data_IF_750488426306
#
_entry.id   IF_750488426306
#
_cell.length_a   1.000
_cell.length_b   1.000
_cell.length_c   1.000
_cell.angle_alpha   90.00
_cell.angle_beta   90.00
_cell.angle_gamma   90.00
#
_symmetry.space_group_name_H-M   'P 1'
#
loop_
_entity.id
_entity.type
_entity.pdbx_description
1 polymer ?
#
# COMPACT_ATOMS: atom_id res chain seq x y z
N UNK A 1 -4.80 -29.83 -20.75
CA UNK A 1 -4.43 -28.03 -19.75
C UNK A 1 -3.00 -28.03 -20.38
N UNK A 2 -2.61 -26.41 -20.03
CA UNK A 2 -1.08 -26.38 -20.43
C UNK A 2 -0.34 -26.30 -19.74
N UNK A 3 1.01 -27.36 -19.87
CA UNK A 3 1.92 -27.02 -18.89
C UNK A 3 2.13 -25.82 -17.51
N UNK A 4 2.19 -25.05 -18.10
CA UNK A 4 2.36 -23.42 -17.64
C UNK A 4 1.52 -23.14 -16.64
N UNK A 5 0.08 -23.33 -16.95
CA UNK A 5 -0.85 -23.20 -15.90
C UNK A 5 -0.51 -23.97 -14.97
N UNK A 6 -0.65 -25.68 -15.27
CA UNK A 6 -0.49 -26.46 -13.79
C UNK A 6 0.81 -25.85 -13.40
N UNK A 7 1.95 -25.80 -13.73
CA UNK A 7 3.41 -24.90 -12.81
C UNK A 7 2.78 -23.36 -11.93
N UNK A 8 1.97 -22.64 -12.83
CA UNK A 8 1.75 -21.21 -11.48
C UNK A 8 0.62 -21.62 -10.85
N UNK A 9 -0.58 -22.89 -10.90
CA UNK A 9 -1.47 -23.38 -9.51
C UNK A 9 -0.06 -23.82 -8.87
N UNK A 10 0.61 -24.64 -9.11
CA UNK A 10 1.66 -25.20 -8.00
C UNK A 10 1.94 -24.54 -6.76
N UNK A 11 2.51 -22.90 -7.27
CA UNK A 11 2.77 -21.55 -6.50
C UNK A 11 2.31 -21.31 -5.65
N UNK A 12 0.59 -21.85 -5.93
CA UNK A 12 -0.15 -20.64 -5.17
C UNK A 12 -0.15 -21.03 -3.63
N UNK A 13 -0.32 -20.11 -2.23
CA UNK A 13 -1.05 -20.90 -1.36
C UNK A 13 -2.09 -21.13 -1.33
N UNK A 14 -3.12 -21.31 -1.97
CA UNK A 14 -4.42 -21.61 -2.10
C UNK A 14 -4.57 -23.48 -2.27
N UNK A 15 -4.74 -24.18 -1.54
CA UNK A 15 -5.16 -25.55 -2.12
C UNK A 15 -5.92 -25.22 -3.09
N UNK A 16 -5.83 -26.28 -4.55
CA UNK A 16 -6.47 -26.10 -5.32
C UNK A 16 -6.28 -27.69 -6.36
N UNK A 17 -7.57 -28.17 -6.40
CA UNK A 17 -7.88 -29.43 -7.01
C UNK A 17 -8.74 -29.33 -7.90
N UNK A 18 -8.95 -29.91 -9.44
CA UNK A 18 -9.63 -30.40 -10.30
C UNK A 18 -9.85 -31.44 -10.47
N UNK A 19 -11.71 -31.78 -10.93
CA UNK A 19 -12.20 -32.91 -10.46
C UNK A 19 -12.93 -33.35 -11.98
N UNK A 20 -12.78 -34.38 -11.98
CA UNK A 20 -13.37 -34.92 -13.59
C UNK A 20 -15.08 -34.91 -13.46
N UNK A 21 -15.98 -35.15 -14.42
CA UNK A 21 -17.30 -35.54 -14.19
C UNK A 21 -17.94 -36.76 -13.34
N UNK A 22 -16.97 -37.93 -12.57
CA UNK A 22 -17.22 -38.67 -12.19
C UNK A 22 -16.44 -38.43 -10.67
N UNK A 23 -16.14 -37.10 -9.73
CA UNK A 23 -15.74 -36.58 -8.58
C UNK A 23 -14.41 -37.20 -8.47
N UNK A 24 -13.71 -37.48 -9.19
CA UNK A 24 -12.43 -38.29 -9.37
C UNK A 24 -11.05 -36.61 -9.69
N UNK A 25 -10.10 -36.29 -8.79
CA UNK A 25 -9.22 -35.54 -8.79
C UNK A 25 -7.96 -36.38 -9.68
N UNK A 26 -8.20 -35.17 -11.13
CA UNK A 26 -7.65 -35.27 -12.12
C UNK A 26 -6.03 -33.87 -12.05
N UNK A 27 -5.89 -33.27 -10.92
CA UNK A 27 -5.04 -32.52 -10.44
C UNK A 27 -5.68 -32.30 -8.79
N UNK A 28 -3.98 -31.87 -8.39
CA UNK A 28 -4.07 -31.44 -6.91
C UNK A 28 -2.83 -30.66 -7.00
N UNK A 29 -2.96 -29.53 -6.41
CA UNK A 29 -1.27 -28.85 -6.03
C UNK A 29 -1.08 -28.98 -4.75
N UNK A 30 0.09 -28.72 -4.00
CA UNK A 30 0.77 -29.31 -2.67
C UNK A 30 0.21 -28.72 -2.04
N UNK A 31 -0.60 -27.44 -1.75
CA UNK A 31 -1.02 -26.48 -1.10
C UNK A 31 -2.50 -27.42 -0.48
N UNK A 32 -3.32 -28.01 -1.67
CA UNK A 32 -4.19 -28.96 -1.21
C UNK A 32 -3.99 -30.22 -0.37
N UNK A 33 -3.16 -30.89 -0.76
CA UNK A 33 -2.97 -31.72 -0.23
C UNK A 33 -2.45 -31.84 1.16
N UNK A 34 -1.62 -30.37 1.70
CA UNK A 34 -1.32 -30.08 2.97
C UNK A 34 -2.90 -29.23 3.80
N UNK A 35 -3.84 -28.88 3.18
CA UNK A 35 -4.54 -28.50 3.55
C UNK A 35 -5.56 -29.47 4.34
N UNK A 36 -6.03 -30.25 3.05
CA UNK A 36 -6.90 -31.14 3.78
C UNK A 36 -6.37 -32.38 4.58
N UNK A 37 -4.94 -32.71 5.01
CA UNK A 37 -4.26 -34.13 5.66
C UNK A 37 -4.06 -33.00 6.93
N UNK A 38 -3.64 -31.58 6.88
CA UNK A 38 -3.21 -31.07 8.06
C UNK A 38 -4.33 -30.28 9.01
N UNK A 39 -5.63 -29.55 8.65
CA UNK A 39 -6.56 -28.69 9.28
C UNK A 39 -7.74 -29.42 9.25
N UNK A 40 -8.52 -29.43 10.12
CA UNK A 40 -9.68 -29.81 10.54
C UNK A 40 -10.61 -29.23 9.73
N UNK A 41 -11.54 -30.11 9.32
CA UNK A 41 -12.52 -29.81 7.77
C UNK A 41 -13.73 -29.07 8.14
N UNK A 42 -14.00 -28.83 9.56
CA UNK A 42 -14.66 -27.36 10.33
C UNK A 42 -14.08 -25.79 10.04
N UNK A 43 -12.62 -25.98 9.64
CA UNK A 43 -11.77 -24.66 9.60
C UNK A 43 -11.68 -24.58 8.16
N UNK A 44 -11.64 -25.54 6.90
CA UNK A 44 -11.72 -25.22 6.12
C UNK A 44 -13.00 -24.45 5.29
N UNK A 45 -13.11 -23.93 4.31
CA UNK A 45 -14.17 -23.01 3.24
C UNK A 45 -13.26 -23.45 1.88
N UNK A 46 -14.48 -24.08 1.26
CA UNK A 46 -14.39 -24.64 -0.56
C UNK A 46 -14.96 -23.73 -0.88
N UNK A 47 -14.49 -23.37 -2.29
CA UNK A 47 -15.30 -22.28 -2.97
C UNK A 47 -14.89 -23.12 -4.43
N UNK A 48 -16.07 -23.86 -5.25
CA UNK A 48 -16.11 -24.98 -6.67
C UNK A 48 -16.64 -24.11 -7.38
N UNK A 49 -16.32 -24.13 -8.68
CA UNK A 49 -17.00 -24.11 -9.87
C UNK A 49 -17.08 -25.02 -11.14
N UNK A 50 -17.91 -25.67 -11.47
CA UNK A 50 -18.32 -26.58 -12.42
C UNK A 50 -17.94 -26.22 -14.08
N UNK A 51 -17.13 -26.91 -14.53
CA UNK A 51 -16.77 -26.68 -16.22
C UNK A 51 -17.64 -27.23 -16.96
N UNK A 52 -17.32 -26.68 -18.06
CA UNK A 52 -18.42 -26.73 -19.25
C UNK A 52 -18.40 -28.07 -19.84
N UNK A 53 -17.38 -29.17 -19.16
CA UNK A 53 -17.46 -30.51 -19.74
C UNK A 53 -17.49 -31.65 -18.31
N UNK A 54 -18.57 -30.36 -17.62
CA UNK A 54 -18.63 -31.46 -16.40
C UNK A 54 -18.04 -31.66 -15.11
N UNK A 55 -16.87 -31.29 -15.15
CA UNK A 55 -15.63 -31.18 -14.34
C UNK A 55 -15.88 -30.28 -13.38
N UNK A 56 -15.12 -30.15 -12.31
CA UNK A 56 -15.53 -28.97 -11.14
C UNK A 56 -14.04 -28.76 -10.57
N UNK A 57 -13.78 -27.38 -10.55
CA UNK A 57 -12.28 -26.41 -9.62
C UNK A 57 -12.98 -26.53 -8.29
N UNK A 58 -12.45 -26.73 -7.33
CA UNK A 58 -12.57 -26.86 -5.94
C UNK A 58 -10.99 -26.31 -5.51
N UNK A 59 -11.34 -24.82 -4.83
CA UNK A 59 -10.59 -23.87 -4.46
C UNK A 59 -10.45 -24.21 -2.69
N UNK A 60 -9.50 -24.51 -1.65
CA UNK A 60 -9.82 -24.81 -0.30
C UNK A 60 -8.95 -23.38 0.25
N UNK A 61 -9.44 -23.18 1.29
CA UNK A 61 -8.87 -21.93 2.29
C UNK A 61 -8.92 -22.86 3.63
N UNK A 62 -8.19 -22.28 4.63
CA UNK A 62 -8.35 -22.05 5.77
C UNK A 62 -9.68 -20.69 5.96
N UNK A 63 -10.33 -21.32 6.86
CA UNK A 63 -11.40 -19.95 7.05
C UNK A 63 -10.85 -19.08 7.89
N UNK A 64 -11.03 -17.92 7.71
CA UNK A 64 -10.56 -16.69 8.66
C UNK A 64 -11.20 -17.60 9.98
N UNK A 65 -10.05 -17.68 11.17
CA UNK A 65 -11.36 -18.29 12.31
C UNK A 65 -11.84 -16.77 13.05
N UNK A 66 -13.03 -16.69 12.79
CA UNK A 66 -13.62 -15.78 13.48
C UNK A 66 -12.81 -15.61 15.19
N UNK A 67 -11.71 -14.49 15.17
CA UNK A 67 -10.93 -14.26 16.38
C UNK A 67 -11.72 -13.93 17.36
N UNK A 68 -12.25 -15.15 18.32
CA UNK A 68 -12.27 -14.48 19.59
C UNK A 68 -11.39 -13.51 19.95
N UNK A 69 -11.68 -13.08 20.45
CA UNK A 69 -11.00 -11.45 20.88
C UNK A 69 -9.80 -12.13 21.91
N UNK A 70 -8.97 -12.74 21.26
CA UNK A 70 -7.59 -12.91 22.24
C UNK A 70 -6.94 -11.70 21.71
N UNK A 71 -6.53 -11.20 23.17
CA UNK A 71 -5.76 -9.28 23.48
C UNK A 71 -4.73 -10.30 22.86
N UNK A 72 -4.39 -9.69 21.07
CA UNK A 72 -3.14 -9.78 20.13
C UNK A 72 -1.76 -10.15 20.90
N UNK A 73 -1.38 -11.19 21.71
CA UNK A 73 0.07 -11.27 22.44
C UNK A 73 0.67 -10.96 21.65
N UNK A 74 1.11 -9.75 21.48
CA UNK A 74 2.56 -9.44 20.62
C UNK A 74 3.49 -10.98 20.94
N UNK A 75 4.07 -11.52 19.83
CA UNK A 75 5.37 -12.75 20.60
C UNK A 75 5.56 -12.34 21.41
N UNK A 76 5.62 -13.04 22.49
CA UNK A 76 6.64 -13.30 23.83
C UNK A 76 7.97 -13.83 23.51
N UNK A 77 8.60 -13.77 22.11
CA UNK A 77 9.84 -14.36 22.52
C UNK A 77 11.12 -13.32 22.18
N UNK A 78 11.88 -13.72 22.68
CA UNK A 78 13.31 -12.72 22.68
C UNK A 78 13.73 -11.25 23.55
N UNK A 79 14.02 -11.47 24.92
CA UNK A 79 14.70 -10.31 25.16
C UNK A 79 16.01 -9.11 24.25
N UNK A 80 14.63 -8.34 23.46
CA UNK A 80 14.97 -7.53 22.61
C UNK A 80 14.24 -6.27 23.12
N UNK A 81 15.10 -5.16 23.78
CA UNK A 81 14.64 -3.97 24.25
C UNK A 81 14.08 -3.27 22.91
N UNK A 82 12.61 -3.60 22.69
CA UNK A 82 11.75 -2.44 21.71
C UNK A 82 11.93 -1.46 22.22
N UNK A 83 12.51 -0.61 20.99
CA UNK A 83 12.44 1.04 21.08
C UNK A 83 10.88 1.74 21.40
N UNK A 84 9.73 0.73 20.90
CA UNK A 84 8.80 1.60 20.68
C UNK A 84 7.71 0.57 19.63
N UNK A 85 6.87 1.06 19.88
CA UNK A 85 5.64 0.55 18.53
C UNK A 85 5.08 1.38 17.91
N UNK A 86 5.18 1.10 16.38
CA UNK A 86 4.53 2.25 15.35
C UNK A 86 3.65 0.99 14.26
N UNK A 87 2.71 1.85 14.23
CA UNK A 87 1.40 1.77 13.45
C UNK A 87 1.91 2.30 11.96
N UNK A 88 2.28 0.89 11.31
CA UNK A 88 2.29 1.66 9.43
C UNK A 88 0.88 1.49 8.82
N UNK A 89 0.29 2.13 8.35
CA UNK A 89 -1.24 2.24 7.73
C UNK A 89 -0.63 3.39 6.38
N UNK A 90 -0.74 1.77 5.75
CA UNK A 90 -0.55 2.44 3.72
C UNK A 90 -1.86 1.38 3.48
N UNK A 91 -2.16 1.65 1.87
CA UNK A 91 -3.21 0.81 1.50
C UNK A 91 -2.38 -0.34 0.19
N UNK A 92 -1.13 0.25 0.18
CA UNK A 92 0.01 -0.68 -0.80
C UNK A 92 1.11 -1.86 0.36
N UNK A 93 1.04 -2.64 -0.10
CA UNK A 93 1.51 -3.93 0.83
C UNK A 93 3.16 -3.72 0.83
N UNK A 94 3.18 -3.50 -0.69
CA UNK A 94 5.11 -3.10 -0.85
C UNK A 94 5.74 -1.71 -0.28
N UNK A 95 4.86 -0.67 0.13
CA UNK A 95 4.92 0.54 0.94
C UNK A 95 5.29 0.37 2.17
N UNK A 96 3.88 -0.68 2.34
CA UNK A 96 4.25 -1.09 4.44
C UNK A 96 5.87 -2.11 4.38
N UNK A 97 6.30 -2.48 3.53
CA UNK A 97 6.77 -3.54 4.05
C UNK A 97 8.40 -2.87 3.60
N UNK A 98 8.30 -1.60 2.76
CA UNK A 98 10.12 -1.28 2.89
C UNK A 98 9.84 -0.02 4.08
N UNK A 99 8.19 0.54 4.52
CA UNK A 99 8.75 1.62 6.19
C UNK A 99 9.01 0.61 6.96
N UNK A 100 8.17 -0.89 6.93
CA UNK A 100 8.53 -2.12 8.20
C UNK A 100 10.07 -2.35 8.14
N UNK A 101 10.66 -2.49 7.05
CA UNK A 101 11.87 -3.00 7.10
C UNK A 101 13.09 -1.97 7.75
N UNK A 102 12.50 -0.31 7.43
CA UNK A 102 13.51 0.40 7.90
C UNK A 102 13.52 0.54 9.23
N UNK A 103 12.44 0.52 9.97
CA UNK A 103 11.99 0.69 11.70
C UNK A 103 12.38 -0.84 12.02
N UNK A 104 12.32 -1.76 11.69
CA UNK A 104 12.72 -3.09 12.14
C UNK A 104 14.33 -3.04 12.53
N UNK A 105 15.50 -2.52 11.61
CA UNK A 105 16.55 -2.51 11.56
C UNK A 105 16.83 -1.54 12.53
N UNK A 106 15.74 -0.95 13.19
CA UNK A 106 16.10 0.19 14.04
C UNK A 106 15.63 -0.17 15.15
N UNK A 107 14.80 -1.39 15.67
CA UNK A 107 14.88 -1.97 16.24
C UNK A 107 12.94 -1.95 16.79
N UNK A 108 11.76 -0.95 16.03
CA UNK A 108 11.14 -0.99 16.22
C UNK A 108 10.12 -2.39 16.42
N UNK A 109 8.97 -1.95 17.69
CA UNK A 109 7.74 -3.49 16.65
C UNK A 109 6.87 -2.62 16.09
N UNK A 110 6.44 -3.38 14.71
CA UNK A 110 5.73 -2.81 14.03
C UNK A 110 4.19 -3.62 14.01
N UNK A 111 3.28 -2.59 13.71
CA UNK A 111 1.93 -3.25 13.63
C UNK A 111 0.98 -2.69 11.98
N UNK A 112 0.76 -3.47 11.01
CA UNK A 112 0.44 -3.07 9.98
C UNK A 112 -1.63 -2.70 10.11
N UNK A 113 -1.88 -1.80 9.11
CA UNK A 113 -3.24 -1.67 8.74
C UNK A 113 -3.24 -1.08 7.33
N UNK A 114 -4.51 -1.74 6.62
CA UNK A 114 -4.23 -1.64 5.20
C UNK A 114 -5.04 -0.41 5.00
N UNK A 115 -5.50 0.61 5.74
CA UNK A 115 -6.67 1.59 5.83
C UNK A 115 -7.05 2.23 7.04
N UNK A 116 -7.43 3.57 7.05
CA UNK A 116 -7.52 4.01 8.05
C UNK A 116 -8.73 3.63 9.39
N UNK A 117 -9.53 2.62 9.08
CA UNK A 117 -10.69 2.16 9.49
C UNK A 117 -10.39 0.96 10.25
N UNK A 118 -9.25 0.30 9.89
CA UNK A 118 -8.52 -0.60 10.78
C UNK A 118 -7.59 -0.02 11.55
N UNK A 119 -7.12 1.16 11.46
CA UNK A 119 -6.18 1.93 12.34
C UNK A 119 -7.05 2.24 13.42
N UNK A 120 -8.63 2.77 12.90
CA UNK A 120 -9.18 3.35 14.34
C UNK A 120 -9.88 2.17 15.17
N UNK A 121 -10.52 0.76 13.92
CA UNK A 121 -10.75 -0.28 14.79
C UNK A 121 -9.47 -0.70 15.98
N UNK A 122 -8.11 -0.77 15.38
CA UNK A 122 -6.97 -1.45 16.05
C UNK A 122 -7.26 -0.39 17.45
N UNK A 123 -7.21 0.70 17.18
CA UNK A 123 -6.86 2.23 18.86
C UNK A 123 -8.36 1.37 19.90
N UNK A 124 -9.63 1.23 18.89
CA UNK A 124 -10.81 1.14 19.98
C UNK A 124 -10.88 -0.47 20.55
N UNK A 125 -9.78 -1.40 20.03
CA UNK A 125 -9.67 -2.67 20.94
C UNK A 125 -8.26 -2.43 21.49
N UNK A 126 -8.21 -1.48 22.10
CA UNK A 126 -7.03 -0.80 23.08
C UNK A 126 -5.61 -1.40 22.69
N UNK A 127 -5.28 -1.46 21.11
CA UNK A 127 -3.78 -1.43 20.62
C UNK A 127 -3.45 -0.37 20.83
N UNK A 128 -2.02 0.12 21.60
CA UNK A 128 -1.74 1.07 21.90
C UNK A 128 -0.15 1.22 20.70
N UNK A 129 0.23 2.12 20.70
CA UNK A 129 1.57 2.99 19.77
C UNK A 129 2.38 3.29 20.34
N UNK A 130 3.24 4.16 19.77
CA UNK A 130 4.24 4.72 20.56
C UNK A 130 4.29 6.09 19.58
N UNK A 131 3.78 5.78 18.36
CA UNK A 131 3.92 6.28 16.63
C UNK A 131 2.92 5.77 15.80
N UNK A 132 2.26 6.87 14.71
CA UNK A 132 1.69 5.90 13.99
C UNK A 132 1.80 6.92 12.39
N UNK A 133 2.54 6.13 11.55
CA UNK A 133 3.03 6.48 10.50
C UNK A 133 1.34 6.01 9.32
N UNK A 134 1.24 7.13 8.91
CA UNK A 134 -0.13 7.43 8.12
C UNK A 134 -0.05 8.17 6.81
N UNK A 135 -0.27 6.69 5.91
CA UNK A 135 -0.78 7.25 4.62
C UNK A 135 -1.59 8.45 4.30
N UNK A 136 -1.38 9.59 4.19
CA UNK A 136 -2.55 10.44 3.44
C UNK A 136 -4.12 9.95 2.67
N UNK A 137 -3.13 9.35 1.71
CA UNK A 137 -3.63 8.99 0.46
C UNK A 137 -4.20 7.48 0.84
N UNK A 138 -5.62 6.81 1.31
CA UNK A 138 -6.23 5.62 1.39
C UNK A 138 -7.77 5.98 0.81
N UNK A 139 -7.53 4.51 0.30
CA UNK A 139 -8.88 4.21 -0.41
C UNK A 139 -10.32 4.51 0.78
N UNK A 140 -11.26 4.26 0.82
CA UNK A 140 -12.58 5.14 1.65
C UNK A 140 -12.49 5.83 2.85
N UNK A 141 -11.23 5.71 3.63
CA UNK A 141 -11.22 7.04 4.67
C UNK A 141 -9.57 7.64 4.56
N UNK A 142 -9.40 8.61 4.28
CA UNK A 142 -7.77 9.27 3.95
C UNK A 142 -7.63 9.01 5.36
N UNK A 143 -6.30 9.17 5.39
CA UNK A 143 -5.04 9.61 6.67
C UNK A 143 -5.51 11.06 7.54
N UNK A 144 -5.92 12.27 6.82
CA UNK A 144 -6.79 13.24 7.28
C UNK A 144 -7.55 12.91 8.30
N UNK A 145 -8.21 12.44 7.31
CA UNK A 145 -9.57 11.92 8.09
C UNK A 145 -9.50 11.24 9.36
N UNK A 146 -9.03 10.17 8.99
CA UNK A 146 -8.29 9.49 10.51
C UNK A 146 -8.01 10.19 10.95
N UNK A 147 -6.86 10.77 11.04
CA UNK A 147 -6.10 11.78 11.68
C UNK A 147 -6.69 12.50 12.94
N UNK A 148 -7.70 13.18 12.37
CA UNK A 148 -9.15 14.08 13.00
C UNK A 148 -9.82 12.90 14.13
N UNK A 149 -10.62 11.70 13.51
CA UNK A 149 -10.94 10.58 14.15
C UNK A 149 -10.21 10.29 15.67
N UNK A 150 -8.84 9.93 15.22
CA UNK A 150 -8.32 9.28 16.30
C UNK A 150 -7.95 10.70 17.32
N UNK A 151 -7.40 12.05 17.34
CA UNK A 151 -7.77 13.24 17.74
C UNK A 151 -9.04 13.71 18.58
N UNK A 152 -10.26 13.23 18.28
CA UNK A 152 -11.69 13.16 18.63
C UNK A 152 -11.32 11.85 19.85
N UNK A 153 -11.13 10.73 20.05
CA UNK A 153 -10.78 9.81 20.52
C UNK A 153 -10.46 10.17 22.29
N UNK A 154 -10.93 9.37 23.14
CA UNK A 154 -10.51 9.70 24.47
C UNK A 154 -9.67 8.94 24.68
N UNK A 155 -8.87 9.25 26.01
CA UNK A 155 -7.49 8.71 26.75
C UNK A 155 -6.28 9.18 26.06
N UNK A 156 -5.14 8.29 25.87
CA UNK A 156 -3.87 9.01 25.99
C UNK A 156 -4.01 8.84 23.75
N UNK A 157 -4.36 8.17 23.34
CA UNK A 157 -4.81 7.40 21.95
C UNK A 157 -4.44 9.05 21.35
N UNK A 158 -5.70 9.69 21.81
CA UNK A 158 -5.58 10.79 21.29
C UNK A 158 -4.47 11.47 20.69
N UNK A 159 -3.51 11.33 21.73
CA UNK A 159 -2.48 12.39 21.66
C UNK A 159 -0.76 11.47 20.91
N UNK A 160 -1.50 10.17 20.61
CA UNK A 160 -0.29 9.68 19.48
C UNK A 160 0.47 10.02 18.61
N UNK A 161 1.70 10.72 18.48
CA UNK A 161 2.59 10.95 17.39
C UNK A 161 2.02 10.49 16.44
N UNK A 162 1.80 11.16 15.00
CA UNK A 162 1.23 10.87 13.52
C UNK A 162 2.44 11.85 12.93
N UNK A 163 3.06 10.83 11.92
CA UNK A 163 3.74 11.74 10.74
C UNK A 163 2.72 10.81 9.65
N UNK A 164 2.25 12.15 9.09
CA UNK A 164 1.68 11.73 7.78
C UNK A 164 2.76 11.59 6.27
N UNK A 165 2.63 10.34 5.62
CA UNK A 165 3.24 10.15 4.50
C UNK A 165 2.22 11.03 3.31
N UNK A 166 2.98 11.24 2.51
CA UNK A 166 2.02 12.07 1.20
C UNK A 166 2.95 12.46 -0.07
N UNK A 167 2.46 12.12 -1.01
CA UNK A 167 2.95 12.01 -2.63
C UNK A 167 3.62 14.15 -2.87
N UNK A 168 2.25 14.73 -1.64
CA UNK A 168 1.55 16.40 -2.02
C UNK A 168 3.38 16.94 -1.65
N UNK A 169 3.33 18.07 -2.02
CA UNK A 169 4.58 19.11 -1.80
C UNK A 169 4.45 20.46 -1.47
N UNK A 170 2.65 20.84 -1.65
CA UNK A 170 2.37 22.04 -1.68
C UNK A 170 2.42 22.67 -0.42
N UNK A 171 2.73 24.11 -0.53
CA UNK A 171 2.34 24.37 1.19
C UNK A 171 1.18 24.58 1.60
N UNK A 172 -0.16 24.47 1.16
CA UNK A 172 -1.18 25.30 1.23
C UNK A 172 -1.94 23.54 1.65
N UNK A 173 -0.90 22.77 1.41
CA UNK A 173 -1.62 21.20 1.57
C UNK A 173 -0.66 20.80 3.34
N UNK A 174 0.20 21.07 3.50
CA UNK A 174 0.85 21.70 4.59
C UNK A 174 -0.15 22.25 5.59
N UNK A 175 -0.36 23.56 5.30
CA UNK A 175 -1.65 23.77 6.40
C UNK A 175 -2.84 22.63 6.76
N UNK A 176 -2.94 22.52 5.95
CA UNK A 176 -4.55 21.38 5.84
C UNK A 176 -4.06 20.29 6.45
N UNK A 177 -2.93 19.36 6.57
CA UNK A 177 -2.40 18.43 7.07
C UNK A 177 -2.45 18.89 8.65
N UNK A 178 -1.54 20.09 8.62
CA UNK A 178 -1.75 20.54 10.52
C UNK A 178 -2.65 20.72 11.38
N UNK A 179 -3.56 21.14 10.54
CA UNK A 179 -5.08 21.53 11.15
C UNK A 179 -5.57 20.20 10.85
N UNK A 180 -5.34 19.12 10.73
CA UNK A 180 -6.02 17.69 10.77
C UNK A 180 -5.41 16.87 12.01
N UNK A 181 -4.77 17.40 12.65
CA UNK A 181 -3.88 17.29 14.01
C UNK A 181 -2.92 15.95 13.40
N UNK A 182 -1.71 16.06 12.51
CA UNK A 182 -1.13 15.91 12.04
C UNK A 182 0.14 16.18 12.81
N UNK A 183 1.32 15.54 13.59
CA UNK A 183 2.42 16.19 14.10
C UNK A 183 3.75 16.83 13.73
N UNK A 184 3.81 15.72 12.67
CA UNK A 184 5.03 16.33 11.30
C UNK A 184 4.35 15.02 10.27
N UNK A 185 4.91 15.76 8.64
CA UNK A 185 4.70 14.83 7.57
C UNK A 185 6.45 14.38 6.74
N UNK A 186 6.04 13.32 6.28
CA UNK A 186 7.27 13.19 5.35
C UNK A 186 6.88 12.85 3.92
N UNK A 187 7.33 13.28 2.84
CA UNK A 187 7.17 13.05 1.71
C UNK A 187 7.56 11.94 0.94
N UNK A 188 6.84 11.11 0.44
CA UNK A 188 6.81 9.77 -0.58
C UNK A 188 8.18 10.16 -1.79
N UNK A 189 9.35 9.21 -2.09
CA UNK A 189 9.61 8.48 -1.54
C UNK A 189 10.26 8.37 0.33
N UNK A 190 9.76 7.35 0.78
CA UNK A 190 10.45 7.80 2.66
C UNK A 190 12.01 7.45 2.24
N UNK A 191 12.66 8.38 2.94
CA UNK A 191 14.11 8.25 3.15
C UNK A 191 14.64 8.02 4.53
N UNK A 192 15.70 6.90 5.02
CA UNK A 192 15.41 6.34 6.35
C UNK A 192 15.98 7.55 7.30
N UNK A 193 16.77 8.15 6.97
CA UNK A 193 17.59 9.25 7.62
C UNK A 193 16.19 10.22 8.25
N UNK A 194 15.89 10.96 6.80
CA UNK A 194 14.61 11.78 7.37
C UNK A 194 13.54 11.22 8.42
N UNK A 195 12.99 9.90 8.25
CA UNK A 195 12.25 9.46 8.73
C UNK A 195 12.56 8.98 10.25
N UNK A 196 13.54 8.50 10.19
CA UNK A 196 14.52 8.06 11.41
C UNK A 196 14.44 9.69 12.80
N UNK A 197 15.23 10.91 11.42
CA UNK A 197 15.04 11.67 12.65
C UNK A 197 13.93 12.66 13.28
N UNK A 198 13.22 12.69 12.22
CA UNK A 198 11.65 13.00 12.80
C UNK A 198 11.39 12.19 13.76
N UNK A 199 11.34 10.31 13.61
CA UNK A 199 11.05 9.83 14.91
C UNK A 199 11.45 10.18 16.45
N UNK A 200 12.87 10.60 16.11
CA UNK A 200 13.51 10.64 17.01
C UNK A 200 13.06 12.32 18.01
N UNK A 201 12.62 13.16 16.65
CA UNK A 201 12.34 14.30 17.51
C UNK A 201 10.71 14.47 18.20
N UNK A 202 10.11 13.63 17.31
CA UNK A 202 8.92 13.55 18.07
C UNK A 202 8.52 12.72 19.61
N UNK A 203 9.54 11.67 19.39
CA UNK A 203 9.74 11.40 20.92
C UNK A 203 10.02 12.02 22.18
N UNK A 204 11.14 12.27 21.60
CA UNK A 204 12.22 13.20 22.73
C UNK A 204 11.42 14.38 23.07
N UNK A 205 10.21 14.86 22.61
CA UNK A 205 9.08 15.99 22.62
C UNK A 205 8.12 15.74 23.98
N UNK A 206 8.45 14.58 24.27
CA UNK A 206 7.16 13.71 25.50
C UNK A 206 7.11 14.77 26.72
N UNK A 207 6.08 14.43 27.14
CA UNK A 207 4.78 15.08 27.98
C UNK A 207 5.09 15.77 29.06
N UNK A 208 6.01 16.59 29.09
CA UNK A 208 6.10 17.32 30.16
C UNK A 208 6.08 19.09 30.31
N UNK A 209 5.74 18.99 28.46
CA UNK A 209 5.89 20.55 28.20
C UNK A 209 4.03 20.71 27.38
N UNK A 210 3.56 19.67 27.19
CA UNK A 210 2.13 19.48 26.41
C UNK A 210 0.54 20.01 26.98
N UNK A 211 0.76 21.01 28.33
CA UNK A 211 -0.13 21.12 28.87
C UNK A 211 -0.29 22.93 28.29
N UNK A 212 0.29 23.61 27.10
CA UNK A 212 0.29 24.99 26.94
C UNK A 212 0.26 24.87 25.37
N UNK A 213 -0.11 24.34 24.71
CA UNK A 213 -0.52 24.22 22.97
C UNK A 213 -1.67 25.18 23.03
N UNK A 214 -1.72 26.63 22.47
CA UNK A 214 -3.73 27.23 22.34
C UNK A 214 -4.04 26.57 21.43
N UNK A 215 -5.17 26.24 22.13
CA UNK A 215 -6.76 25.49 21.20
C UNK A 215 -6.92 26.78 20.27
N UNK A 216 -6.55 26.45 19.13
CA UNK A 216 -6.75 27.69 17.68
C UNK A 216 -8.42 27.43 17.62
N UNK A 217 -9.10 28.01 18.10
CA UNK A 217 -10.58 28.19 17.38
C UNK A 217 -10.58 27.84 16.13
N UNK A 218 -11.61 27.08 15.62
CA UNK A 218 -11.88 27.40 14.12
C UNK A 218 -11.80 28.20 13.04
N UNK A 219 -11.05 27.95 12.05
CA UNK A 219 -10.62 29.25 11.00
C UNK A 219 -11.63 29.58 10.64
N UNK A 220 -12.35 30.34 10.40
CA UNK A 220 -13.71 30.68 8.69
C UNK A 220 -13.23 30.06 7.64
N UNK A 221 -14.27 29.59 7.22
CA UNK A 221 -14.46 28.37 5.83
C UNK A 221 -14.35 29.54 5.06
N UNK A 222 -12.65 29.40 4.57
CA UNK A 222 -12.47 30.63 3.35
C UNK A 222 -12.82 29.60 1.90
N UNK A 223 -13.73 29.40 1.43
CA UNK A 223 -13.77 29.57 -0.15
C UNK A 223 -12.69 29.79 -0.72
N UNK A 224 -12.38 28.61 -1.14
CA UNK A 224 -10.75 28.68 -1.92
C UNK A 224 -11.47 29.41 -3.57
N UNK A 225 -10.97 30.58 -3.66
CA UNK A 225 -11.21 30.86 -4.92
C UNK A 225 -10.31 30.67 -5.07
N UNK A 226 -10.56 29.67 -6.99
CA UNK A 226 -9.73 29.05 -7.56
C UNK A 226 -8.54 29.98 -8.55
N UNK A 227 -7.57 29.97 -7.81
CA UNK A 227 -6.34 29.82 -8.38
C UNK A 227 -6.28 29.40 -10.25
N UNK A 228 -6.23 30.56 -11.33
CA UNK A 228 -6.85 30.17 -12.26
C UNK A 228 -5.31 29.05 -12.86
N UNK A 229 -5.25 28.29 -12.97
CA UNK A 229 -4.06 27.09 -13.18
C UNK A 229 -4.08 27.40 -14.85
N UNK A 230 -2.84 27.87 -15.17
CA UNK A 230 -2.95 28.27 -17.14
C UNK A 230 -2.76 26.47 -17.54
N UNK A 231 -4.07 26.25 -18.41
CA UNK A 231 -4.07 25.17 -19.14
C UNK A 231 -2.46 24.72 -19.78
N UNK A 232 -1.78 23.66 -19.49
CA UNK A 232 -0.84 23.02 -20.47
C UNK A 232 -1.37 22.88 -21.39
N UNK A 233 -1.16 24.18 -23.05
CA UNK A 233 -1.03 23.33 -24.31
C UNK A 233 -0.33 22.30 -24.70
N UNK A 234 -0.47 21.15 -24.77
CA UNK A 234 -0.39 19.77 -25.47
C UNK A 234 0.31 19.24 -24.39
N UNK A 235 -0.25 17.66 -23.89
CA UNK A 235 0.49 16.41 -22.81
C UNK A 235 1.13 15.93 -24.05
N UNK A 236 2.80 16.29 -24.09
CA UNK A 236 3.86 15.68 -24.78
C UNK A 236 3.73 14.16 -23.53
N UNK A 237 4.23 13.10 -23.91
CA UNK A 237 4.34 12.28 -22.94
C UNK A 237 5.45 12.25 -21.81
N UNK A 238 5.09 12.59 -20.50
CA UNK A 238 6.58 13.01 -19.71
C UNK A 238 7.68 12.43 -20.35
N UNK A 239 8.66 13.51 -20.07
CA UNK A 239 10.17 13.78 -20.79
C UNK A 239 10.97 12.67 -19.52
N UNK A 240 10.31 12.23 -18.37
CA UNK A 240 10.55 11.42 -17.25
C UNK A 240 11.37 10.47 -17.82
N UNK A 241 12.61 9.86 -17.11
CA UNK A 241 13.18 8.85 -16.91
C UNK A 241 12.49 7.70 -16.85
N UNK A 242 12.30 6.71 -17.68
CA UNK A 242 11.23 5.33 -17.43
C UNK A 242 11.94 5.14 -15.90
N UNK A 243 13.27 4.91 -15.29
CA UNK A 243 14.06 4.22 -13.97
C UNK A 243 14.05 5.95 -13.60
N UNK A 244 14.44 6.14 -12.40
CA UNK A 244 15.06 7.09 -11.30
C UNK A 244 16.09 6.23 -10.86
N UNK A 245 17.37 5.84 -11.00
CA UNK A 245 18.43 5.10 -10.35
C UNK A 245 18.54 5.48 -9.16
N UNK A 246 18.69 6.84 -8.50
CA UNK A 246 18.92 7.29 -7.20
C UNK A 246 18.11 6.71 -6.55
N UNK A 247 16.62 6.89 -7.06
CA UNK A 247 15.45 6.49 -5.74
C UNK A 247 15.65 5.35 -5.93
N UNK A 248 16.34 4.42 -6.85
CA UNK A 248 16.23 3.08 -6.25
C UNK A 248 17.80 2.59 -5.46
N UNK A 249 18.34 3.24 -5.90
CA UNK A 249 20.04 3.01 -5.06
C UNK A 249 19.82 3.85 -3.61
N UNK A 250 19.11 4.90 -3.39
CA UNK A 250 18.55 4.95 -1.99
C UNK A 250 17.50 3.98 -1.35
N UNK A 251 16.26 3.21 -1.79
CA UNK A 251 15.61 2.05 -1.63
C UNK A 251 16.57 0.80 -1.08
N UNK A 252 17.45 0.91 -1.91
CA UNK A 252 18.67 -0.55 -1.44
C UNK A 252 19.23 0.07 -0.09
N UNK A 253 19.58 1.30 -0.25
CA UNK A 253 20.44 1.88 1.11
C UNK A 253 19.60 1.92 1.89
N UNK A 254 18.34 2.22 2.00
CA UNK A 254 17.39 2.46 3.15
C UNK A 254 16.74 1.05 3.87
N UNK A 255 16.30 -0.03 2.78
CA UNK A 255 15.78 -1.00 3.38
C UNK A 255 16.13 -2.39 3.48
N UNK A 256 17.96 -2.49 2.53
CA UNK A 256 18.71 -2.93 2.63
C UNK A 256 18.81 -4.08 1.10
N UNK A 257 19.27 -5.02 0.77
CA UNK A 257 19.38 -5.72 -0.46
C UNK A 257 18.13 -6.68 -0.36
N UNK A 258 17.96 -7.66 0.43
CA UNK A 258 16.73 -8.44 0.61
C UNK A 258 15.28 -7.85 0.51
N UNK A 259 15.57 -6.18 2.24
CA UNK A 259 14.05 -5.58 2.01
C UNK A 259 13.55 -4.99 0.83
N UNK A 260 14.96 -4.78 -0.22
CA UNK A 260 14.18 -3.60 -1.42
C UNK A 260 13.99 -4.66 -2.10
N UNK A 261 14.98 -5.76 -2.68
CA UNK A 261 14.40 -6.75 -3.25
C UNK A 261 13.06 -7.41 -3.17
N UNK A 262 12.49 -8.28 -1.91
CA UNK A 262 10.77 -8.33 -1.84
C UNK A 262 10.03 -7.04 -2.04
N UNK A 263 10.53 -5.75 -1.61
CA UNK A 263 9.53 -5.00 -1.84
C UNK A 263 9.16 -4.75 -3.36
N UNK A 264 10.46 -4.75 -4.57
CA UNK A 264 10.51 -5.24 -5.89
C UNK A 264 9.42 -5.78 -6.40
N UNK A 265 9.49 -7.29 -6.05
CA UNK A 265 8.70 -8.38 -6.28
C UNK A 265 7.05 -7.87 -5.61
N UNK A 266 6.70 -7.75 -4.41
CA UNK A 266 5.59 -7.16 -3.97
C UNK A 266 5.31 -6.05 -5.01
N UNK A 267 5.31 -4.74 -5.12
CA UNK A 267 5.15 -3.53 -6.06
C UNK A 267 5.20 -4.60 -7.81
N UNK A 268 5.60 -5.42 -8.21
CA UNK A 268 5.10 -6.02 -9.42
C UNK A 268 4.30 -6.60 -9.38
N UNK A 269 4.11 -7.49 -8.47
CA UNK A 269 2.77 -8.21 -8.53
C UNK A 269 1.41 -7.46 -8.22
N UNK A 270 1.28 -6.53 -7.07
CA UNK A 270 0.78 -5.36 -6.97
C UNK A 270 0.12 -4.92 -8.40
N UNK A 271 1.40 -3.56 -9.08
CA UNK A 271 1.02 -3.36 -10.08
C UNK A 271 0.50 -4.33 -11.45
N UNK A 272 0.74 -5.85 -11.42
CA UNK A 272 0.16 -6.70 -12.83
C UNK A 272 -1.38 -6.70 -12.02
N UNK A 273 -1.71 -6.90 -11.11
CA UNK A 273 -2.85 -6.80 -10.49
C UNK A 273 -3.93 -5.50 -10.62
N UNK A 274 -2.94 -4.34 -10.70
CA UNK A 274 -3.95 -3.00 -10.46
C UNK A 274 -4.11 -2.75 -12.23
N UNK A 275 -3.07 -3.28 -13.25
CA UNK A 275 -3.48 -2.81 -13.91
C UNK A 275 -4.68 -3.90 -14.61
N UNK A 276 -4.98 -5.11 -14.55
CA UNK A 276 -5.89 -5.94 -14.57
C UNK A 276 -7.53 -5.12 -14.56
N UNK A 277 -7.30 -4.51 -13.07
CA UNK A 277 -8.49 -4.10 -12.45
C UNK A 277 -8.94 -2.93 -13.11
N UNK A 278 -7.40 -1.88 -13.69
CA UNK A 278 -7.34 -0.26 -14.38
C UNK A 278 -8.26 -0.76 -15.47
N UNK A 279 -7.92 -2.27 -16.36
CA UNK A 279 -8.11 -2.32 -18.28
C UNK A 279 -9.42 -2.75 -17.91
N UNK A 280 -9.87 -3.54 -16.80
CA UNK A 280 -11.67 -4.30 -16.59
C UNK A 280 -12.58 -2.73 -16.39
N UNK A 281 -11.88 -1.86 -15.98
CA UNK A 281 -12.68 -0.76 -15.26
C UNK A 281 -12.76 0.15 -16.55
N UNK A 282 -11.50 0.16 -17.46
CA UNK A 282 -11.76 1.25 -18.33
C UNK A 282 -13.18 0.56 -19.70
N UNK A 283 -13.05 -0.90 -19.69
CA UNK A 283 -13.92 -2.01 -20.54
C UNK A 283 -15.53 -1.37 -20.08
N UNK A 284 -15.63 -1.24 -18.89
CA UNK A 284 -16.80 -1.02 -17.88
C UNK A 284 -17.15 0.81 -17.60
N UNK A 285 -16.37 1.42 -18.30
CA UNK A 285 -16.53 2.94 -18.05
C UNK A 285 -16.64 3.49 -16.47
N UNK A 286 -15.84 2.62 -15.88
CA UNK A 286 -15.84 2.49 -14.49
C UNK A 286 -14.38 3.64 -14.17
N UNK A 287 -15.05 4.87 -13.93
CA UNK A 287 -14.06 5.58 -13.52
C UNK A 287 -13.58 6.17 -12.16
N UNK A 288 -14.72 5.37 -11.05
CA UNK A 288 -14.22 5.39 -9.98
C UNK A 288 -13.08 4.61 -9.74
N UNK A 289 -13.11 2.78 -10.19
CA UNK A 289 -12.09 2.66 -9.99
C UNK A 289 -10.75 2.88 -10.69
N UNK A 290 -10.85 3.71 -12.12
CA UNK A 290 -9.83 3.85 -12.38
C UNK A 290 -8.90 4.68 -12.02
N UNK A 291 -9.83 5.92 -11.00
CA UNK A 291 -9.67 6.73 -10.32
C UNK A 291 -8.48 6.27 -9.00
N UNK A 292 -8.89 5.40 -8.68
CA UNK A 292 -8.72 5.03 -7.33
C UNK A 292 -7.18 3.83 -7.47
N UNK A 293 -7.49 3.10 -8.56
CA UNK A 293 -6.43 2.50 -8.64
C UNK A 293 -5.47 3.52 -9.38
N UNK A 294 -5.40 4.08 -10.35
CA UNK A 294 -4.00 5.24 -10.81
C UNK A 294 -3.40 5.64 -9.89
N UNK A 295 -4.32 6.67 -8.48
CA UNK A 295 -3.98 7.21 -7.63
C UNK A 295 -2.88 5.76 -6.71
N UNK A 296 -2.94 5.29 -6.54
CA UNK A 296 -1.99 4.32 -5.71
C UNK A 296 -0.58 4.08 -6.63
N UNK A 297 -1.08 3.73 -7.94
CA UNK A 297 0.12 3.55 -8.84
C UNK A 297 0.67 4.71 -9.04
N UNK A 298 0.22 5.76 -8.67
CA UNK A 298 1.38 7.13 -8.65
C UNK A 298 1.88 7.26 -7.56
N UNK A 299 1.93 6.82 -6.34
CA UNK A 299 2.43 6.58 -5.14
C UNK A 299 3.49 5.57 -5.37
N UNK A 300 3.22 4.33 -5.27
CA UNK A 300 3.78 3.11 -5.47
C UNK A 300 5.22 3.37 -6.93
N UNK A 301 4.59 3.64 -7.54
CA UNK A 301 5.62 3.86 -8.56
C UNK A 301 6.89 4.61 -8.58
N UNK A 302 6.31 5.91 -7.81
CA UNK A 302 7.60 6.74 -7.42
C UNK A 302 8.21 6.07 -6.05
N UNK A 303 7.61 5.39 -5.12
CA UNK A 303 8.67 4.96 -4.32
C UNK A 303 9.38 3.79 -4.85
N UNK A 304 9.15 3.27 -5.92
CA UNK A 304 10.01 2.21 -6.49
C UNK A 304 11.06 2.62 -7.84
N UNK A 305 10.78 3.78 -8.03
CA UNK A 305 11.63 4.45 -8.64
C UNK A 305 11.29 4.45 -10.45
N UNK A 306 10.10 4.42 -10.66
CA UNK A 306 9.31 4.16 -12.05
C UNK A 306 8.70 5.57 -12.08
N UNK A 307 9.49 6.65 -12.43
CA UNK A 307 9.28 8.22 -12.26
C UNK A 307 8.46 8.12 -13.68
N UNK A 308 8.38 7.65 -14.84
CA UNK A 308 7.57 8.44 -15.95
C UNK A 308 6.30 7.40 -15.70
N UNK A 309 6.11 6.20 -15.40
CA UNK A 309 4.97 5.46 -15.06
C UNK A 309 3.92 6.68 -14.11
N UNK A 310 4.81 7.24 -12.65
CA UNK A 310 4.57 8.36 -11.37
C UNK A 310 4.12 9.37 -12.44
N UNK A 311 4.54 9.89 -13.09
CA UNK A 311 4.60 11.05 -13.66
C UNK A 311 3.20 11.40 -14.41
N UNK A 312 2.91 10.10 -15.11
CA UNK A 312 2.00 9.53 -16.50
C UNK A 312 0.50 9.73 -15.48
N UNK A 313 0.50 8.60 -14.16
CA UNK A 313 -0.70 8.63 -13.14
C UNK A 313 -0.64 9.74 -12.65
N UNK A 314 0.12 10.91 -12.20
CA UNK A 314 0.04 11.92 -11.46
C UNK A 314 -1.03 12.95 -12.28
N UNK A 315 -0.65 13.21 -13.94
CA UNK A 315 -1.02 13.86 -14.57
C UNK A 315 -2.50 13.36 -15.30
N UNK A 316 -2.60 12.25 -15.29
CA UNK A 316 -4.27 11.05 -15.01
C UNK A 316 -5.29 11.56 -13.60
N UNK A 317 -4.79 11.92 -12.83
CA UNK A 317 -5.03 12.27 -11.75
C UNK A 317 -5.85 13.49 -11.37
N UNK A 318 -4.79 14.64 -12.25
CA UNK A 318 -5.15 15.67 -12.23
C UNK A 318 -6.65 15.86 -13.34
N UNK A 319 -6.97 15.37 -14.08
CA UNK A 319 -8.11 15.60 -14.94
C UNK A 319 -9.04 14.73 -14.00
N UNK A 320 -8.88 13.75 -12.90
CA UNK A 320 -10.02 13.68 -11.57
C UNK A 320 -10.33 15.42 -11.15
N UNK A 321 -9.58 16.00 -10.95
CA UNK A 321 -9.42 17.09 -9.92
C UNK A 321 -10.02 18.31 -10.47
N UNK A 322 -10.42 18.35 -11.62
CA UNK A 322 -10.98 19.29 -12.51
C UNK A 322 -12.33 19.30 -11.98
N UNK A 323 -12.77 20.82 -12.32
CA UNK A 323 -14.54 21.20 -12.06
C UNK A 323 -15.03 20.62 -13.22
N UNK A 324 -14.53 20.78 -14.39
CA UNK A 324 -14.92 19.97 -15.97
C UNK A 324 -14.51 19.02 -16.13
N UNK A 325 -14.98 17.65 -15.88
CA UNK A 325 -14.17 16.24 -16.18
C UNK A 325 -14.08 16.10 -17.19
N UNK A 326 -13.22 16.09 -18.00
CA UNK A 326 -12.71 15.60 -19.55
C UNK A 326 -12.62 14.30 -19.53
N UNK A 327 -13.64 13.30 -19.77
CA UNK A 327 -13.57 11.75 -19.69
C UNK A 327 -13.29 10.94 -20.83
N UNK A 328 -12.89 11.62 -22.00
CA UNK A 328 -12.42 11.15 -22.75
C UNK A 328 -10.54 11.01 -22.86
N UNK A 329 -10.29 12.20 -22.04
CA UNK A 329 -8.90 12.45 -22.26
C UNK A 329 -8.06 11.36 -20.47
N UNK A 330 -9.26 11.33 -19.56
CA UNK A 330 -8.93 10.53 -18.63
C UNK A 330 -8.96 8.63 -19.32
N UNK A 331 -9.48 8.50 -20.17
CA UNK A 331 -8.99 7.21 -20.62
C UNK A 331 -8.49 6.84 -21.63
N UNK A 332 -8.01 7.79 -22.06
CA UNK A 332 -7.00 7.77 -23.08
C UNK A 332 -5.60 7.94 -22.31
N UNK A 333 -5.37 8.85 -21.26
CA UNK A 333 -4.18 8.75 -20.42
C UNK A 333 -4.36 7.52 -19.73
N UNK A 334 -5.33 6.82 -18.90
CA UNK A 334 -5.33 5.42 -18.16
C UNK A 334 -4.95 4.44 -19.23
N UNK A 335 -5.57 4.69 -20.33
CA UNK A 335 -4.85 3.39 -21.59
C UNK A 335 -3.24 3.71 -21.88
N UNK A 336 -2.53 4.89 -21.26
CA UNK A 336 -1.08 5.08 -21.49
C UNK A 336 -0.60 4.37 -20.42
N UNK A 337 -1.07 4.21 -19.23
CA UNK A 337 -0.90 3.89 -18.09
C UNK A 337 -0.89 2.15 -18.36
N UNK A 338 -1.73 1.92 -18.42
CA UNK A 338 -1.98 0.23 -18.94
C UNK A 338 -0.95 -0.08 -19.78
N UNK A 339 -0.15 0.39 -21.00
CA UNK A 339 0.83 0.18 -21.89
C UNK A 339 1.67 0.11 -21.34
N UNK A 340 2.14 1.89 -21.01
CA UNK A 340 3.62 2.38 -19.97
C UNK A 340 4.15 1.45 -18.87
N UNK A 341 3.29 0.39 -18.21
CA UNK A 341 3.73 -0.23 -16.90
C UNK A 341 4.26 -1.16 -17.28
N UNK A 342 3.98 -2.29 -18.27
CA UNK A 342 4.62 -3.81 -18.63
C UNK A 342 6.32 -3.15 -18.83
N UNK A 343 6.09 -1.95 -19.74
CA UNK A 343 7.82 -1.54 -19.96
C UNK A 343 9.01 -1.31 -18.93
N UNK A 344 7.66 -0.12 -17.95
CA UNK A 344 8.51 0.32 -17.09
C UNK A 344 8.89 -1.01 -15.70
N UNK A 345 7.93 -1.43 -15.98
CA UNK A 345 8.28 -3.37 -14.87
C UNK A 345 9.59 -4.12 -15.33
N UNK A 346 9.63 -4.27 -16.89
CA UNK A 346 10.55 -4.94 -17.33
C UNK A 346 11.88 -4.50 -17.18
N UNK A 347 12.19 -3.11 -17.13
CA UNK A 347 13.16 -1.88 -17.22
C UNK A 347 13.81 -1.91 -15.67
N UNK A 348 12.54 -2.18 -14.75
CA UNK A 348 13.15 -2.30 -12.89
C UNK A 348 13.86 -3.91 -12.85
N UNK A 349 13.05 -4.92 -13.58
CA UNK A 349 13.48 -6.02 -13.39
C UNK A 349 15.23 -6.34 -13.98
N UNK A 350 15.27 -5.48 -15.31
CA UNK A 350 16.38 -5.73 -15.78
C UNK A 350 17.78 -4.97 -15.09
N UNK A 351 17.18 -3.66 -14.55
CA UNK A 351 18.15 -3.39 -13.44
C UNK A 351 18.67 -3.63 -12.56
N UNK A 352 17.24 -4.25 -11.57
CA UNK A 352 17.90 -4.94 -10.41
C UNK A 352 18.77 -6.60 -11.15
N UNK A 353 18.90 -6.97 -11.95
CA UNK A 353 19.07 -8.29 -12.46
C UNK A 353 21.25 -7.71 -12.81
N UNK A 354 21.04 -6.27 -13.53
CA UNK A 354 22.53 -5.72 -13.68
C UNK A 354 22.89 -5.66 -12.57
N UNK A 355 22.27 -5.63 -10.77
CA UNK A 355 22.95 -5.20 -9.91
C UNK A 355 23.92 -6.67 -9.30
N UNK A 356 23.25 -7.88 -9.70
CA UNK A 356 23.13 -9.18 -8.84
C UNK A 356 22.05 -8.90 -8.14
N UNK A 357 21.06 -7.94 -8.03
CA UNK A 357 19.61 -7.94 -6.82
C UNK A 357 18.52 -8.85 -7.32
N UNK A 358 18.68 -9.93 -6.32
CA UNK A 358 17.18 -10.59 -6.37
C UNK A 358 17.74 -12.18 -7.21
N UNK A 359 19.04 -12.49 -7.42
CA UNK A 359 19.42 -14.06 -7.91
C UNK A 359 19.77 -14.41 -5.99
N UNK A 360 18.95 -15.64 -6.02
CA UNK A 360 18.59 -16.19 -4.79
C UNK A 360 19.80 -17.24 -4.89
N UNK A 361 20.55 -17.45 -6.17
CA UNK A 361 21.76 -18.00 -6.10
C UNK A 361 22.90 -17.62 -6.50
N UNK A 362 23.09 -16.18 -6.14
CA UNK A 362 24.77 -15.87 -6.21
C UNK A 362 25.08 -15.53 -5.09
#
# INVERSE_FOLDING_TARGET
>A
MNNQIIDALALTSAGIALFDSNERIIYANPAWEQLITGVAEEDLLFSETELADGGMISVCFVKPQAEHPHPIALPASANDSKIGTVIIADDSESNRMVARRILQAEGYGIVEATNGQTVLNMLRRGVTADLILMDVEMPDMDGLHTTRRIRHMQGPVAHTPIIALSAHQSRDWNVIARQSGVDEFINKPIQRTKLLDTIRDLISRSPEGAASAPRLSPPPVLRSKGARITRPERLDPPSSPVLDIRTLEQLYADAGDEGASCGIDLFINETETRLVKIDNALSNDDLATVRDEVHVLKSTSGTFGLRQLSDLCGVTQNFFEEDDIDEGRILALSRQVVQLAPTALTALNLYRRSRGWGNPNA
#
